data_IF_201583737639
#
_entry.id   IF_201583737639
#
_cell.length_a   1.000
_cell.length_b   1.000
_cell.length_c   1.000
_cell.angle_alpha   90.00
_cell.angle_beta   90.00
_cell.angle_gamma   90.00
#
_symmetry.space_group_name_H-M   'P 1'
#
loop_
_entity.id
_entity.type
_entity.pdbx_description
1 polymer ?
#
# COMPACT_ATOMS: atom_id res chain seq x y z
N UNK A 1 -14.95 12.40 -5.96
CA UNK A 1 -13.61 12.95 -6.58
C UNK A 1 -13.23 12.25 -7.70
N UNK A 2 -12.59 12.25 -8.79
CA UNK A 2 -12.35 12.06 -10.15
C UNK A 2 -11.00 11.39 -10.44
N UNK A 3 -10.36 10.80 -9.22
CA UNK A 3 -9.14 10.08 -8.90
C UNK A 3 -9.76 8.57 -9.83
N UNK A 4 -8.94 8.53 -10.89
CA UNK A 4 -8.80 7.13 -11.47
C UNK A 4 -7.70 6.29 -11.65
N UNK A 5 -7.32 5.24 -11.36
CA UNK A 5 -6.05 5.19 -11.36
C UNK A 5 -5.56 4.93 -12.50
N UNK A 6 -6.50 3.97 -13.02
CA UNK A 6 -5.87 4.11 -14.65
C UNK A 6 -6.09 4.93 -15.74
N UNK A 7 -6.82 6.03 -15.32
CA UNK A 7 -6.69 7.58 -16.35
C UNK A 7 -5.04 8.22 -15.81
N UNK A 8 -5.11 8.12 -14.48
CA UNK A 8 -3.52 8.78 -14.12
C UNK A 8 -2.44 8.00 -14.87
N UNK A 9 -2.50 6.69 -15.05
CA UNK A 9 -1.29 5.92 -15.49
C UNK A 9 -1.26 5.88 -16.58
N UNK A 10 -2.59 5.93 -17.47
CA UNK A 10 -2.78 6.92 -19.04
C UNK A 10 -2.25 7.69 -19.03
N UNK A 11 -2.07 9.01 -18.22
CA UNK A 11 -1.91 10.32 -18.54
C UNK A 11 -0.17 10.84 -18.71
N UNK A 12 0.12 10.10 -17.60
CA UNK A 12 2.09 10.26 -17.61
C UNK A 12 2.76 9.53 -18.19
N UNK A 13 2.10 8.36 -19.14
CA UNK A 13 2.52 7.19 -19.77
C UNK A 13 3.86 7.82 -21.14
N UNK A 14 2.88 8.99 -21.93
CA UNK A 14 3.85 9.65 -22.89
C UNK A 14 5.10 10.22 -22.40
N UNK A 15 5.02 10.91 -21.21
CA UNK A 15 6.31 11.84 -20.39
C UNK A 15 7.48 10.82 -19.70
N UNK A 16 7.36 9.39 -19.99
CA UNK A 16 7.96 8.59 -18.92
C UNK A 16 9.64 8.17 -19.78
N UNK A 17 10.84 8.29 -19.78
CA UNK A 17 11.45 7.80 -20.19
C UNK A 17 11.43 6.32 -20.46
N UNK A 18 12.37 5.64 -21.58
CA UNK A 18 12.08 4.51 -21.90
C UNK A 18 13.44 3.73 -21.00
N UNK A 19 13.85 4.59 -20.29
CA UNK A 19 14.87 4.06 -19.55
C UNK A 19 14.97 3.48 -18.35
N UNK A 20 13.12 4.46 -17.49
CA UNK A 20 12.94 3.96 -16.81
C UNK A 20 11.56 3.25 -16.60
N UNK A 21 10.82 3.14 -17.59
CA UNK A 21 9.99 1.95 -18.18
C UNK A 21 9.77 1.47 -19.79
N UNK A 22 10.15 0.72 -19.66
CA UNK A 22 9.94 -0.26 -21.08
C UNK A 22 8.49 0.08 -21.42
N UNK A 23 8.27 0.01 -22.49
CA UNK A 23 7.12 -0.52 -23.32
C UNK A 23 6.02 -1.48 -23.03
N UNK A 24 7.09 -2.80 -22.53
CA UNK A 24 6.63 -3.90 -22.09
C UNK A 24 5.83 -3.73 -20.63
N UNK A 25 6.92 -3.29 -19.76
CA UNK A 25 6.69 -3.00 -18.17
C UNK A 25 5.34 -1.97 -18.67
N UNK A 26 5.08 -1.20 -19.14
CA UNK A 26 4.02 -0.30 -19.18
C UNK A 26 2.56 -0.70 -19.65
N UNK A 27 2.59 -1.65 -20.57
CA UNK A 27 1.54 -2.63 -21.28
C UNK A 27 1.55 -3.39 -20.28
N UNK A 28 2.30 -3.82 -19.05
CA UNK A 28 1.75 -4.89 -17.59
C UNK A 28 0.62 -3.98 -16.85
N UNK A 29 1.59 -2.61 -16.48
CA UNK A 29 0.86 -2.17 -15.38
C UNK A 29 -0.52 -1.22 -16.24
N UNK A 30 -0.50 -1.23 -17.34
CA UNK A 30 -1.58 -0.90 -17.74
C UNK A 30 -2.86 -1.68 -17.77
N UNK A 31 -2.45 -3.22 -17.91
CA UNK A 31 -3.40 -4.39 -17.84
C UNK A 31 -3.45 -4.66 -16.47
N UNK A 32 -3.19 -4.21 -15.50
CA UNK A 32 -3.04 -4.66 -14.33
C UNK A 32 -3.60 -3.25 -13.49
N UNK A 33 -3.61 -2.13 -14.30
CA UNK A 33 -4.64 -0.69 -13.65
C UNK A 33 -5.72 -0.73 -14.02
N UNK A 34 -6.46 -1.51 -14.79
CA UNK A 34 -7.65 -2.09 -15.26
C UNK A 34 -8.04 -2.91 -13.67
N UNK A 35 -7.74 -3.02 -12.72
CA UNK A 35 -8.41 -3.79 -11.91
C UNK A 35 -8.85 -2.92 -10.84
N UNK A 36 -8.06 -1.50 -10.76
CA UNK A 36 -8.21 -0.14 -10.33
C UNK A 36 -9.37 1.07 -10.83
N UNK A 37 -9.73 0.50 -12.03
CA UNK A 37 -10.30 1.97 -12.64
C UNK A 37 -11.43 2.59 -12.18
N UNK A 38 -12.08 1.82 -10.69
CA UNK A 38 -12.68 2.55 -9.82
C UNK A 38 -12.67 2.96 -8.52
N UNK A 39 -11.43 3.03 -8.22
CA UNK A 39 -10.59 3.41 -7.10
C UNK A 39 -10.37 4.70 -7.17
N UNK A 40 -10.41 5.59 -6.47
CA UNK A 40 -10.02 6.99 -6.21
C UNK A 40 -8.62 6.89 -5.62
N UNK A 41 -8.13 8.10 -6.18
CA UNK A 41 -6.38 8.16 -5.20
C UNK A 41 -6.37 9.33 -5.77
N UNK A 42 -5.61 10.23 -4.69
CA UNK A 42 -5.14 11.86 -4.79
C UNK A 42 -3.56 11.56 -5.03
N UNK A 43 -2.76 10.65 -5.04
CA UNK A 43 -1.09 10.49 -5.15
C UNK A 43 -1.18 9.72 -5.81
N UNK A 44 0.18 9.23 -6.73
CA UNK A 44 0.57 8.27 -7.30
C UNK A 44 1.96 8.12 -7.53
N UNK A 45 2.88 7.28 -7.45
CA UNK A 45 4.01 6.84 -7.87
C UNK A 45 4.61 6.13 -8.50
N UNK A 46 5.58 6.05 -8.66
CA UNK A 46 6.26 5.00 -9.91
C UNK A 46 7.62 4.67 -9.21
N UNK A 47 8.19 3.71 -8.84
CA UNK A 47 9.62 3.25 -8.55
C UNK A 47 10.28 2.46 -9.21
N UNK A 48 11.56 2.74 -9.16
CA UNK A 48 12.57 2.26 -10.44
C UNK A 48 13.60 1.69 -9.22
N UNK A 49 14.41 0.54 -10.15
CA UNK A 49 15.32 0.30 -9.17
C UNK A 49 17.22 1.11 -10.03
N UNK A 50 17.51 2.15 -8.67
CA UNK A 50 18.61 2.67 -9.15
C UNK A 50 20.02 2.02 -9.46
N UNK A 51 20.07 0.63 -9.26
CA UNK A 51 20.88 -0.09 -9.49
C UNK A 51 20.82 -1.10 -10.42
N UNK A 52 19.95 -1.35 -11.14
CA UNK A 52 19.33 -2.01 -12.45
C UNK A 52 19.14 -1.31 -13.62
N UNK A 53 19.86 -1.34 -14.85
CA UNK A 53 19.53 -0.90 -15.98
C UNK A 53 18.20 -1.62 -16.79
N UNK A 54 17.84 -2.27 -16.20
CA UNK A 54 16.34 -3.00 -16.34
C UNK A 54 15.08 -1.69 -16.15
N UNK A 55 14.63 -1.43 -17.28
CA UNK A 55 13.50 -0.46 -17.53
C UNK A 55 12.22 -0.85 -16.91
N UNK A 56 12.31 -1.39 -15.52
CA UNK A 56 11.02 -1.97 -14.86
C UNK A 56 10.79 -1.14 -13.19
N UNK A 57 9.14 -1.18 -13.57
CA UNK A 57 8.92 -0.09 -12.48
C UNK A 57 7.71 -0.34 -11.51
N UNK A 58 7.61 -0.21 -10.31
CA UNK A 58 6.78 -0.69 -9.78
C UNK A 58 5.39 0.54 -9.58
N UNK A 59 4.54 0.46 -9.07
CA UNK A 59 3.95 1.42 -9.12
C UNK A 59 2.32 1.40 -7.90
N UNK A 60 2.59 2.65 -6.87
CA UNK A 60 1.42 2.56 -5.52
C UNK A 60 1.06 4.24 -6.00
N UNK A 61 -0.67 4.06 -5.44
CA UNK A 61 -1.39 5.14 -5.07
C UNK A 61 -1.89 5.27 -4.25
N UNK A 62 -1.65 6.31 -3.33
CA UNK A 62 -2.30 7.25 -2.43
C UNK A 62 -4.19 6.99 -2.05
N UNK A 63 -4.43 6.42 -1.28
CA UNK A 63 -6.23 6.88 -1.03
C UNK A 63 -5.87 7.72 0.44
N UNK A 64 -6.61 8.51 0.97
CA UNK A 64 -6.93 9.84 1.65
C UNK A 64 -8.35 8.83 2.25
N UNK A 65 -8.58 8.93 3.73
CA UNK A 65 -9.76 8.65 4.19
C UNK A 65 -11.30 9.25 3.40
N UNK A 66 -11.32 10.39 3.20
CA UNK A 66 -12.41 10.94 2.36
C UNK A 66 -12.25 10.36 1.27
N UNK A 67 -11.55 9.53 0.49
CA UNK A 67 -11.97 8.67 -0.68
C UNK A 67 -12.32 6.82 -0.28
N UNK A 68 -12.56 7.22 1.27
CA UNK A 68 -12.57 5.61 1.66
C UNK A 68 -14.15 5.29 0.64
N UNK A 69 -14.81 5.82 0.79
CA UNK A 69 -16.25 5.49 0.08
C UNK A 69 -16.09 5.35 -1.48
N UNK A 70 -15.34 5.82 -2.45
CA UNK A 70 -15.02 5.57 -3.43
C UNK A 70 -14.38 4.10 -3.60
N UNK A 71 -13.67 3.63 -2.54
CA UNK A 71 -12.47 2.32 -2.33
C UNK A 71 -13.51 1.33 -2.15
N UNK A 72 -14.48 1.06 -1.38
CA UNK A 72 -15.14 0.62 -1.05
C UNK A 72 -16.06 0.30 -2.08
N UNK A 73 -16.72 1.03 -3.06
CA UNK A 73 -17.16 0.66 -4.25
C UNK A 73 -16.42 0.03 -5.30
N UNK A 74 -15.01 0.34 -5.11
CA UNK A 74 -14.12 -0.44 -6.14
C UNK A 74 -14.23 -1.71 -6.04
N UNK A 75 -13.59 -2.16 -4.73
CA UNK A 75 -14.16 -3.27 -4.04
C UNK A 75 -15.20 -4.43 -4.73
N UNK A 76 -16.33 -3.67 -5.14
CA UNK A 76 -17.94 -4.02 -5.08
C UNK A 76 -17.73 -4.14 -6.64
N UNK A 77 -17.22 -3.72 -7.67
CA UNK A 77 -17.21 -3.86 -9.28
C UNK A 77 -16.68 -4.78 -9.52
N UNK A 78 -17.59 -5.06 -10.42
CA UNK A 78 -17.00 -7.05 -11.46
C UNK A 78 -15.88 -6.54 -12.10
N UNK A 79 -15.47 -6.21 -12.76
CA UNK A 79 -13.36 -6.20 -12.52
C UNK A 79 -12.65 -6.22 -11.17
N UNK A 80 -13.37 -6.26 -10.18
CA UNK A 80 -12.53 -6.58 -9.00
C UNK A 80 -13.36 -7.59 -8.62
N UNK A 81 -13.89 -8.10 -8.48
CA UNK A 81 -15.19 -8.61 -7.55
C UNK A 81 -14.43 -10.18 -7.71
N UNK A 82 -13.78 -10.80 -8.17
CA UNK A 82 -12.99 -12.53 -8.75
C UNK A 82 -11.48 -12.13 -7.47
N UNK A 83 -11.26 -10.83 -7.31
CA UNK A 83 -10.18 -10.59 -6.49
C UNK A 83 -10.83 -10.77 -5.05
N UNK A 84 -11.85 -10.41 -4.33
CA UNK A 84 -12.63 -10.08 -3.44
C UNK A 84 -12.66 -11.28 -2.69
N UNK A 85 -12.29 -12.33 -3.37
CA UNK A 85 -12.48 -13.74 -2.68
C UNK A 85 -10.95 -13.96 -2.16
N UNK A 86 -10.26 -13.92 -2.67
CA UNK A 86 -8.70 -14.21 -2.19
C UNK A 86 -8.48 -13.66 -0.61
N UNK A 87 -7.97 -14.76 0.08
CA UNK A 87 -7.59 -14.10 1.37
C UNK A 87 -6.79 -12.75 2.05
N UNK A 88 -5.91 -12.94 1.09
CA UNK A 88 -5.06 -11.12 1.01
C UNK A 88 -5.71 -10.14 0.89
N UNK A 89 -6.73 -9.92 -0.69
CA UNK A 89 -7.50 -8.78 -0.43
C UNK A 89 -8.74 -8.99 0.35
N UNK A 90 -8.90 -9.92 0.96
CA UNK A 90 -10.15 -9.66 2.43
C UNK A 90 -9.46 -9.51 3.53
N UNK A 91 -8.38 -9.27 3.69
CA UNK A 91 -7.60 -8.60 4.84
C UNK A 91 -7.57 -7.18 4.28
N UNK A 92 -7.29 -6.79 3.23
CA UNK A 92 -7.14 -5.16 2.89
C UNK A 92 -8.59 -4.71 2.82
N UNK A 93 -9.42 -5.52 2.44
CA UNK A 93 -10.99 -4.75 2.56
C UNK A 93 -11.21 -4.79 4.16
N UNK A 94 -10.92 -5.95 4.89
CA UNK A 94 -11.22 -5.96 6.32
C UNK A 94 -10.48 -4.67 6.92
N UNK A 95 -9.32 -4.21 6.62
CA UNK A 95 -8.73 -3.20 7.07
C UNK A 95 -9.28 -1.90 7.02
N UNK A 96 -10.01 -1.47 5.05
CA UNK A 96 -10.48 -0.63 4.89
C UNK A 96 -11.78 -0.77 6.10
N UNK A 97 -12.60 -1.74 5.88
CA UNK A 97 -14.01 -1.27 6.65
C UNK A 97 -13.64 -0.55 8.33
N UNK A 98 -13.00 -1.32 8.56
CA UNK A 98 -12.19 -1.09 9.97
C UNK A 98 -11.63 0.84 10.20
N UNK A 99 -11.07 1.06 8.79
CA UNK A 99 -10.21 1.85 8.91
C UNK A 99 -10.38 3.15 10.06
N UNK A 100 -9.84 3.37 10.64
CA UNK A 100 -9.81 4.71 11.71
C UNK A 100 -9.59 6.15 10.86
N UNK A 101 -10.42 6.99 11.81
CA UNK A 101 -10.42 8.09 11.38
C UNK A 101 -8.76 8.88 11.24
N UNK A 102 -8.10 8.26 12.52
CA UNK A 102 -6.54 8.80 12.76
C UNK A 102 -5.75 8.64 12.03
N UNK A 103 -6.02 7.35 11.12
CA UNK A 103 -5.44 7.36 10.17
C UNK A 103 -5.52 7.82 8.93
N UNK A 104 -5.02 8.82 8.43
CA UNK A 104 -5.56 9.90 7.15
C UNK A 104 -5.43 9.60 5.97
N UNK A 105 -4.19 8.32 5.60
CA UNK A 105 -4.47 7.69 4.19
C UNK A 105 -3.57 6.48 4.59
N UNK A 106 -3.65 5.73 3.49
CA UNK A 106 -3.24 4.31 2.48
C UNK A 106 -2.98 4.15 1.38
N UNK A 107 -1.85 3.26 1.37
CA UNK A 107 -1.35 3.06 0.29
C UNK A 107 -1.48 1.63 -0.20
N UNK A 108 -1.48 1.51 -1.52
CA UNK A 108 -1.47 0.58 -2.50
C UNK A 108 -0.57 0.17 -3.32
N UNK A 109 0.73 -0.63 -3.05
CA UNK A 109 2.06 -1.01 -4.13
C UNK A 109 1.50 -2.31 -4.67
N UNK A 110 2.02 -2.38 -6.41
CA UNK A 110 1.70 -3.30 -6.85
C UNK A 110 3.57 -3.07 -7.37
N UNK A 111 3.82 -4.67 -7.63
CA UNK A 111 5.12 -5.33 -8.22
C UNK A 111 4.54 -5.58 -9.40
N UNK A 112 5.42 -4.74 -10.32
CA UNK A 112 5.39 -4.94 -11.52
C UNK A 112 5.00 -6.53 -12.31
N UNK A 113 5.53 -7.30 -11.04
CA UNK A 113 5.73 -8.86 -11.50
C UNK A 113 4.92 -9.52 -11.21
N UNK A 114 3.52 -8.67 -10.27
CA UNK A 114 2.36 -9.46 -10.19
C UNK A 114 1.57 -9.83 -11.05
N UNK A 115 1.96 -9.15 -12.50
CA UNK A 115 0.84 -9.19 -13.58
C UNK A 115 1.23 -10.36 -14.15
N UNK A 116 1.82 -11.62 -14.18
CA UNK A 116 1.84 -12.71 -14.30
C UNK A 116 0.91 -13.92 -13.73
N UNK A 117 0.59 -13.57 -12.52
CA UNK A 117 -0.34 -14.38 -11.51
C UNK A 117 -1.44 -13.71 -11.78
N UNK A 118 -2.63 -15.01 -11.32
CA UNK A 118 -4.09 -15.00 -11.44
C UNK A 118 -4.58 -13.96 -10.69
N UNK A 119 -4.20 -13.65 -9.46
CA UNK A 119 -4.31 -12.73 -8.13
C UNK A 119 -3.02 -12.25 -8.25
N UNK A 120 -3.16 -10.78 -8.74
CA UNK A 120 -1.78 -9.73 -8.65
C UNK A 120 -2.48 -9.53 -7.16
N UNK A 121 -0.99 -9.28 -6.42
CA UNK A 121 -1.40 -9.22 -4.12
C UNK A 121 -0.94 -7.83 -4.38
N UNK A 122 -1.41 -7.07 -3.49
CA UNK A 122 -0.78 -5.53 -3.40
C UNK A 122 0.13 -5.65 -2.07
N UNK A 123 1.36 -4.52 -2.11
CA UNK A 123 1.61 -4.31 -0.53
C UNK A 123 0.98 -3.26 -0.09
N UNK A 124 0.61 -3.22 1.15
CA UNK A 124 -0.68 -2.10 1.92
C UNK A 124 0.01 -1.63 2.97
N UNK A 125 0.65 -0.27 2.77
CA UNK A 125 0.70 0.74 4.34
C UNK A 125 -0.99 1.58 4.40
N UNK A 126 -0.44 1.79 5.82
CA UNK A 126 -1.04 2.90 6.11
C UNK A 126 -0.15 3.59 6.79
N UNK A 127 -0.84 5.18 6.90
CA UNK A 127 0.04 6.36 7.61
C UNK A 127 0.08 5.94 9.24
N UNK A 128 1.38 6.06 9.39
CA UNK A 128 1.39 6.20 10.70
C UNK A 128 2.34 7.13 11.74
N UNK A 129 1.72 8.82 11.59
CA UNK A 129 2.30 9.65 11.95
C UNK A 129 1.59 9.66 13.60
N UNK A 130 -0.03 9.12 13.55
CA UNK A 130 -0.14 9.49 14.84
C UNK A 130 0.11 8.35 15.84
N UNK A 131 1.12 7.34 15.74
CA UNK A 131 1.41 5.78 16.19
C UNK A 131 2.90 6.59 17.20
N UNK A 132 3.50 7.52 16.79
CA UNK A 132 4.37 7.93 17.92
C UNK A 132 4.83 9.27 17.93
N UNK A 133 4.47 10.08 19.00
CA UNK A 133 5.01 11.26 19.78
C UNK A 133 6.00 11.28 20.37
N UNK A 134 6.87 11.81 20.16
CA UNK A 134 8.08 11.78 21.14
C UNK A 134 8.63 10.36 21.90
N UNK A 135 8.65 10.51 22.42
CA UNK A 135 8.50 8.92 23.20
C UNK A 135 7.53 7.94 23.69
N UNK A 136 5.72 8.84 23.28
CA UNK A 136 4.89 8.25 23.24
C UNK A 136 4.18 7.23 22.36
N UNK A 137 3.88 6.30 22.28
CA UNK A 137 3.82 5.14 21.27
C UNK A 137 1.99 4.44 21.67
N UNK A 138 1.58 4.71 20.34
CA UNK A 138 -0.18 4.69 20.53
C UNK A 138 -0.06 2.83 20.12
N UNK A 139 0.52 2.38 21.05
CA UNK A 139 0.10 1.04 20.71
C UNK A 139 -1.06 0.30 20.33
N UNK A 140 -2.31 0.29 21.27
CA UNK A 140 -3.28 0.35 20.48
C UNK A 140 -3.78 0.69 19.26
N UNK A 141 -3.60 1.59 18.66
CA UNK A 141 -3.94 1.89 16.98
C UNK A 141 -2.83 1.00 16.56
N UNK A 142 -1.50 0.72 16.92
CA UNK A 142 -0.71 0.24 15.55
C UNK A 142 -0.90 -1.56 15.95
N UNK A 143 -1.79 -2.08 17.13
CA UNK A 143 -1.90 -3.36 17.11
C UNK A 143 -3.62 -3.41 16.55
N UNK A 144 -4.34 -2.66 16.68
CA UNK A 144 -5.61 -2.96 15.92
C UNK A 144 -5.54 -2.47 14.38
N UNK A 145 -4.61 -1.74 13.66
CA UNK A 145 -4.21 -1.47 12.44
C UNK A 145 -3.39 -3.00 12.24
N UNK A 146 -2.52 -3.11 12.69
CA UNK A 146 -1.99 -4.58 11.91
C UNK A 146 -2.47 -5.86 12.14
N UNK A 147 -3.41 -6.26 13.26
CA UNK A 147 -4.35 -7.31 12.97
C UNK A 147 -5.31 -7.14 11.97
N UNK A 148 -5.25 -6.27 11.18
CA UNK A 148 -6.74 -6.24 10.19
C UNK A 148 -5.60 -7.21 8.78
N UNK A 149 -4.00 -6.81 9.27
CA UNK A 149 -3.53 -6.84 7.98
C UNK A 149 -2.53 -8.14 8.21
N UNK A 150 -2.50 -8.96 9.23
CA UNK A 150 -2.23 -9.86 9.68
C UNK A 150 -2.52 -10.94 10.53
N UNK A 151 -2.89 -12.59 10.48
CA UNK A 151 -3.37 -13.47 11.31
C UNK A 151 -2.84 -13.16 13.04
N UNK A 152 -2.99 -13.28 13.96
CA UNK A 152 -2.92 -13.56 15.61
C UNK A 152 -1.46 -14.26 15.68
N UNK A 153 -1.21 -15.26 15.03
CA UNK A 153 0.37 -16.17 14.91
C UNK A 153 1.20 -15.28 14.53
N UNK A 154 0.42 -15.04 13.36
CA UNK A 154 1.99 -13.80 12.55
C UNK A 154 2.43 -12.56 13.21
N UNK A 155 1.34 -11.93 13.86
CA UNK A 155 1.41 -10.21 14.57
C UNK A 155 2.33 -10.38 15.90
N UNK A 156 1.60 -12.15 16.84
CA UNK A 156 2.09 -11.99 17.73
C UNK A 156 3.48 -12.62 17.81
N UNK A 157 3.87 -13.24 16.36
CA UNK A 157 5.33 -13.56 16.26
C UNK A 157 6.51 -12.17 16.14
N UNK A 158 5.90 -11.27 15.19
CA UNK A 158 6.97 -10.06 14.98
C UNK A 158 6.44 -9.01 16.43
N UNK A 159 5.27 -9.03 17.00
CA UNK A 159 5.13 -8.14 18.00
C UNK A 159 6.34 -7.47 18.88
N UNK A 160 6.78 -8.69 19.55
CA UNK A 160 8.14 -8.09 20.17
C UNK A 160 9.10 -7.23 19.72
N UNK A 161 9.44 -7.04 18.36
CA UNK A 161 10.66 -7.10 17.96
C UNK A 161 10.30 -5.56 17.25
N UNK A 162 8.93 -5.58 16.63
CA UNK A 162 8.54 -4.21 16.11
C UNK A 162 8.51 -3.53 17.30
N UNK A 163 7.97 -3.61 18.41
CA UNK A 163 7.58 -2.91 19.29
C UNK A 163 8.95 -2.52 20.34
N UNK A 164 10.08 -3.17 19.87
CA UNK A 164 11.34 -2.80 20.67
C UNK A 164 11.79 -1.75 19.01
N UNK A 165 11.81 -2.43 18.14
CA UNK A 165 12.38 -1.01 17.28
C UNK A 165 11.90 0.27 17.37
N UNK A 166 10.27 0.57 17.45
CA UNK A 166 9.87 1.53 17.62
C UNK A 166 10.28 2.51 18.59
N UNK A 167 9.60 1.85 19.97
CA UNK A 167 11.11 2.07 21.05
C UNK A 167 12.44 2.44 21.33
N UNK A 168 13.06 2.26 20.14
CA UNK A 168 14.86 2.47 20.20
C UNK A 168 14.42 3.49 19.25
N UNK A 169 13.67 4.08 18.86
CA UNK A 169 13.81 5.17 17.48
C UNK A 169 13.78 6.74 18.74
N UNK A 170 14.79 7.47 18.18
CA UNK A 170 15.07 8.91 18.82
C UNK A 170 13.70 9.20 18.67
N UNK A 171 13.50 9.97 20.22
CA UNK A 171 12.12 11.05 20.41
C UNK A 171 11.81 11.35 18.56
N UNK A 172 13.37 12.30 17.96
CA UNK A 172 12.64 13.15 16.83
C UNK A 172 12.63 12.40 15.83
N UNK A 173 12.41 11.03 15.47
CA UNK A 173 12.22 10.10 14.35
C UNK A 173 11.21 9.80 14.88
N UNK A 174 10.13 10.07 13.78
CA UNK A 174 8.57 9.78 13.67
C UNK A 174 8.45 8.90 12.85
N UNK A 175 6.90 8.41 12.73
CA UNK A 175 6.83 7.02 11.82
C UNK A 175 5.88 7.64 10.44
N UNK A 176 6.28 7.65 9.34
CA UNK A 176 5.86 7.95 8.31
C UNK A 176 4.35 6.56 7.56
N UNK A 177 4.94 5.99 7.49
CA UNK A 177 3.66 4.56 7.11
C UNK A 177 4.48 3.41 7.76
N UNK A 178 3.36 2.66 8.10
CA UNK A 178 3.72 1.39 8.18
C UNK A 178 2.99 -0.13 7.52
N UNK A 179 3.21 -0.89 6.92
CA UNK A 179 2.17 -1.80 6.02
C UNK A 179 3.01 -3.15 6.00
N UNK A 180 1.76 -4.14 5.61
CA UNK A 180 2.62 -5.55 5.05
C UNK A 180 2.93 -5.33 4.21
N UNK A 181 4.17 -6.24 3.15
CA UNK A 181 4.22 -6.44 1.59
C UNK A 181 3.10 -8.17 1.34
N UNK A 182 2.06 -7.85 1.60
CA UNK A 182 1.48 -9.27 1.24
C UNK A 182 1.79 -9.90 -0.25
N UNK A 183 2.33 -9.27 -1.16
CA UNK A 183 2.53 -9.97 -1.99
C UNK A 183 4.05 -11.09 -2.24
N UNK A 184 4.51 -11.09 -1.01
CA UNK A 184 5.79 -12.03 -1.09
C UNK A 184 5.58 -13.03 0.24
N UNK A 185 5.13 -14.30 -0.20
CA UNK A 185 5.19 -15.55 0.90
C UNK A 185 5.62 -15.53 2.36
N UNK A 186 6.11 -14.36 2.45
CA UNK A 186 6.79 -14.64 3.73
C UNK A 186 6.37 -12.93 4.15
N UNK A 187 5.28 -12.79 5.25
CA UNK A 187 4.26 -11.51 5.53
C UNK A 187 5.63 -10.50 6.29
N UNK A 188 6.02 -9.69 5.66
CA UNK A 188 6.81 -9.09 6.33
C UNK A 188 6.47 -7.07 7.33
N UNK A 189 6.45 -7.06 7.95
CA UNK A 189 6.27 -5.62 8.15
C UNK A 189 7.20 -4.53 7.93
N UNK A 190 6.51 -3.69 6.87
CA UNK A 190 8.08 -2.49 6.82
C UNK A 190 7.04 -0.96 7.53
N UNK A 191 8.44 -1.05 8.15
CA UNK A 191 8.42 0.47 8.86
C UNK A 191 8.91 1.50 8.32
N UNK A 192 8.63 2.66 8.07
CA UNK A 192 8.97 3.71 7.28
C UNK A 192 8.99 4.86 8.78
N UNK A 193 10.08 5.62 8.60
CA UNK A 193 10.56 6.32 9.33
C UNK A 193 10.82 8.21 8.58
N UNK A 194 10.29 8.91 9.67
CA UNK A 194 10.56 10.34 9.02
C UNK A 194 10.62 11.36 10.44
N UNK A 195 11.68 12.68 9.96
CA UNK A 195 12.18 12.76 10.82
C UNK A 195 10.49 13.78 11.29
N UNK A 196 10.12 14.08 12.65
CA UNK A 196 9.13 15.08 13.17
C UNK A 196 9.37 16.63 12.77
N UNK A 197 8.60 17.01 11.81
CA UNK A 197 8.71 18.62 11.31
C UNK A 197 8.02 19.12 12.39
#
# INVERSE_FOLDING_TARGET
MEGNVKRYLEGIGPSLPLEIISPETKRKIDKMAVLFSDFAASEYILETNLNSEVAEADFSFRILTEEKDCLMKGFRNFSFSGLSADETWMKVIDFVNYWSTDIPDIWLEMDYGEFEKDVPLPCFFFNATDIKEGTEINDDLLDSSLSRLLDSSQLASIWPNLTEVIHQLPPEVGLFQIGTMLARHKDRVRVFTAELT
#
